data_IF_331545942987
#
_entry.id   IF_331545942987
#
_cell.length_a   1.000
_cell.length_b   1.000
_cell.length_c   1.000
_cell.angle_alpha   90.00
_cell.angle_beta   90.00
_cell.angle_gamma   90.00
#
_symmetry.space_group_name_H-M   'P 1'
#
loop_
_entity.id
_entity.type
_entity.pdbx_description
1 polymer ?
#
# COMPACT_ATOMS: atom_id res chain seq x y z
N UNK A 1 -22.36 74.32 21.20
CA UNK A 1 -21.64 73.97 19.51
C UNK A 1 -20.36 72.55 20.40
N UNK A 2 -21.01 71.61 20.98
CA UNK A 2 -20.69 70.29 21.13
C UNK A 2 -21.40 68.46 20.89
N UNK A 3 -22.30 68.48 19.95
CA UNK A 3 -22.83 67.73 19.84
C UNK A 3 -22.21 66.89 18.36
N UNK A 4 -22.12 67.99 17.14
CA UNK A 4 -21.01 67.37 16.14
C UNK A 4 -20.01 66.38 16.15
N UNK A 5 -19.05 66.37 17.14
CA UNK A 5 -17.76 65.88 17.34
C UNK A 5 -18.19 64.14 17.76
N UNK A 6 -19.49 64.33 18.61
CA UNK A 6 -19.74 63.31 19.30
C UNK A 6 -20.49 62.24 18.23
N UNK A 7 -20.98 62.81 17.18
CA UNK A 7 -21.89 62.17 16.13
C UNK A 7 -20.53 61.60 15.34
N UNK A 8 -19.37 61.70 15.12
CA UNK A 8 -18.09 61.61 14.65
C UNK A 8 -17.20 60.62 15.04
N UNK A 9 -16.88 60.92 16.09
CA UNK A 9 -16.67 59.86 17.03
C UNK A 9 -16.85 58.44 17.13
N UNK A 10 -18.81 58.42 17.18
CA UNK A 10 -19.61 57.43 17.09
C UNK A 10 -19.13 56.16 15.24
N UNK A 11 -19.28 56.85 14.83
CA UNK A 11 -18.87 56.76 13.19
C UNK A 11 -17.51 56.50 12.68
N UNK A 12 -16.49 56.79 13.68
CA UNK A 12 -14.98 56.28 13.53
C UNK A 12 -15.20 55.44 14.58
N UNK A 13 -15.84 54.78 15.67
CA UNK A 13 -15.84 53.64 16.54
C UNK A 13 -16.37 52.65 15.58
N UNK A 14 -17.22 52.69 14.83
CA UNK A 14 -18.10 52.26 13.53
C UNK A 14 -17.48 51.00 12.64
N UNK A 15 -16.76 52.03 12.04
CA UNK A 15 -15.34 51.79 11.10
C UNK A 15 -14.56 51.38 11.47
N UNK A 16 -13.62 51.43 12.77
CA UNK A 16 -13.05 50.58 13.82
C UNK A 16 -13.29 49.34 13.85
N UNK A 17 -14.75 49.45 14.24
CA UNK A 17 -15.23 47.74 14.92
C UNK A 17 -15.25 46.64 13.44
N UNK A 18 -15.93 47.53 12.24
CA UNK A 18 -16.17 46.34 11.08
C UNK A 18 -15.09 46.19 10.35
N UNK A 19 -13.56 47.19 10.36
CA UNK A 19 -12.51 46.81 10.09
C UNK A 19 -11.62 45.52 11.02
N UNK A 20 -11.99 45.50 12.30
CA UNK A 20 -11.30 44.17 12.95
C UNK A 20 -12.71 42.92 12.93
N UNK A 21 -13.67 43.38 12.61
CA UNK A 21 -14.38 42.39 11.87
C UNK A 21 -14.27 41.58 10.73
N UNK A 22 -14.14 42.47 9.93
CA UNK A 22 -13.30 42.19 8.39
C UNK A 22 -12.09 41.43 8.48
N UNK A 23 -11.15 41.88 9.29
CA UNK A 23 -9.51 41.13 9.29
C UNK A 23 -9.86 39.84 9.74
N UNK A 24 -10.96 39.52 10.94
CA UNK A 24 -10.72 38.53 11.54
C UNK A 24 -11.50 37.58 9.92
N UNK A 25 -12.67 37.97 9.74
CA UNK A 25 -13.55 37.07 8.87
C UNK A 25 -11.59 36.61 7.53
N UNK A 26 -11.37 37.15 7.43
CA UNK A 26 -10.59 37.01 5.91
C UNK A 26 -9.12 36.39 6.40
N UNK A 27 -8.80 36.03 8.43
CA UNK A 27 -7.87 35.69 8.75
C UNK A 27 -8.69 33.29 8.68
N UNK A 28 -9.96 33.97 8.84
CA UNK A 28 -11.12 32.90 9.38
C UNK A 28 -11.06 31.85 7.95
N UNK A 29 -11.07 32.51 6.49
CA UNK A 29 -11.32 32.32 5.58
C UNK A 29 -10.08 31.65 5.11
N UNK A 30 -8.89 32.37 5.58
CA UNK A 30 -7.52 31.82 5.45
C UNK A 30 -7.02 30.78 5.87
N UNK A 31 -7.10 30.54 7.07
CA UNK A 31 -6.58 29.15 7.54
C UNK A 31 -7.35 28.25 7.45
N UNK A 32 -8.90 28.66 7.58
CA UNK A 32 -9.71 27.45 6.48
C UNK A 32 -9.25 27.12 5.10
N UNK A 33 -8.83 27.61 4.33
CA UNK A 33 -8.09 27.12 3.26
C UNK A 33 -7.46 26.48 2.90
N UNK A 34 -6.47 26.82 4.30
CA UNK A 34 -5.22 26.13 4.12
C UNK A 34 -5.42 24.82 4.78
N UNK A 35 -5.96 24.91 5.42
CA UNK A 35 -6.45 23.34 5.80
C UNK A 35 -7.30 22.00 5.51
N UNK A 36 -7.95 23.07 4.37
CA UNK A 36 -8.45 22.09 3.36
C UNK A 36 -7.36 21.70 1.98
N UNK A 37 -6.54 22.82 2.18
CA UNK A 37 -5.24 21.95 1.41
C UNK A 37 -4.36 21.13 2.15
N UNK A 38 -4.07 21.42 3.29
CA UNK A 38 -3.39 20.72 3.85
C UNK A 38 -3.98 18.87 4.09
N UNK A 39 -5.00 19.03 4.24
CA UNK A 39 -5.74 17.69 4.29
C UNK A 39 -6.22 17.19 2.75
N UNK A 40 -6.07 18.04 1.70
CA UNK A 40 -5.86 17.58 0.48
C UNK A 40 -4.70 16.98 0.06
N UNK A 41 -3.39 17.52 0.71
CA UNK A 41 -1.94 17.01 0.60
C UNK A 41 -1.64 16.01 1.32
N UNK A 42 -2.25 16.06 2.01
CA UNK A 42 -1.88 15.02 2.99
C UNK A 42 -2.54 13.45 2.39
N UNK A 43 -4.04 13.81 1.97
CA UNK A 43 -4.85 12.38 1.14
C UNK A 43 -3.74 12.06 -0.13
N UNK A 44 -3.29 12.94 -0.53
CA UNK A 44 -2.63 12.77 -1.84
C UNK A 44 -1.19 11.92 -1.46
N UNK A 45 -0.83 12.60 -0.69
CA UNK A 45 0.21 11.40 0.09
C UNK A 45 -0.47 10.43 0.59
N UNK A 46 -0.82 10.51 1.45
CA UNK A 46 -1.10 8.88 2.01
C UNK A 46 -1.70 7.79 0.98
N UNK A 47 -2.42 8.10 -0.36
CA UNK A 47 -2.58 7.46 -1.16
C UNK A 47 -1.10 7.24 -2.37
N UNK A 48 -0.60 8.27 -2.33
CA UNK A 48 0.57 7.67 -2.86
C UNK A 48 1.90 6.77 -2.00
N UNK A 49 1.56 6.85 -0.85
CA UNK A 49 2.15 6.09 0.08
C UNK A 49 1.53 4.95 0.78
N UNK A 50 0.16 4.45 0.44
CA UNK A 50 -0.97 3.62 0.59
C UNK A 50 -0.21 2.92 -0.41
N UNK A 51 1.00 2.29 -0.05
CA UNK A 51 1.44 0.68 -1.36
C UNK A 51 0.51 0.39 -1.93
N UNK A 52 0.65 0.54 -3.26
CA UNK A 52 -0.17 -0.77 -4.00
C UNK A 52 -0.38 -2.34 -3.44
N UNK A 53 0.19 -2.62 -2.56
CA UNK A 53 0.83 -3.70 -1.98
C UNK A 53 -0.90 -4.12 -1.02
N UNK A 54 -1.66 -3.13 -0.33
CA UNK A 54 -2.83 -2.44 0.20
C UNK A 54 -3.86 -2.76 -0.66
N UNK A 55 -4.20 -2.66 -1.88
CA UNK A 55 -4.94 -3.18 -3.15
C UNK A 55 -4.95 -4.50 -2.71
N UNK A 56 -3.33 -5.12 -3.20
CA UNK A 56 -3.58 -6.56 -3.69
C UNK A 56 -3.88 -7.09 -2.07
N UNK A 57 -4.04 -6.77 -1.30
CA UNK A 57 -4.54 -6.95 0.14
C UNK A 57 -5.95 -7.47 0.54
N UNK A 58 -6.65 -6.11 0.05
CA UNK A 58 -8.30 -6.00 0.41
C UNK A 58 -9.13 -6.61 -0.80
N UNK A 59 -8.51 -6.74 -2.04
CA UNK A 59 -9.22 -7.26 -3.45
C UNK A 59 -9.17 -8.68 -3.08
N UNK A 60 -10.72 -8.73 -3.45
CA UNK A 60 -11.10 -10.55 -3.47
C UNK A 60 -10.94 -11.26 -4.63
N UNK A 61 -9.96 -12.18 -4.54
CA UNK A 61 -9.63 -12.64 -6.10
C UNK A 61 -10.12 -14.37 -6.15
N UNK A 62 -10.13 -14.72 -7.31
CA UNK A 62 -10.59 -16.09 -7.71
C UNK A 62 -9.58 -17.49 -7.04
N UNK A 63 -8.87 -17.02 -7.17
CA UNK A 63 -7.78 -17.80 -6.79
C UNK A 63 -7.94 -18.19 -5.22
N UNK A 64 -7.66 -17.06 -4.21
CA UNK A 64 -8.01 -16.74 -2.51
C UNK A 64 -7.81 -18.20 -2.42
N UNK A 65 -9.35 -18.75 -2.23
CA UNK A 65 -9.87 -19.45 -1.44
C UNK A 65 -8.51 -20.98 -1.89
N UNK A 66 -8.19 -21.44 -2.79
CA UNK A 66 -7.35 -22.48 -3.42
C UNK A 66 -5.62 -21.68 -3.07
N UNK A 67 -5.33 -20.65 -2.79
CA UNK A 67 -3.65 -20.44 -2.73
C UNK A 67 -4.29 -20.57 -0.48
N UNK A 68 -5.25 -20.01 0.23
CA UNK A 68 -4.97 -20.62 1.33
C UNK A 68 -4.78 -22.27 1.87
N UNK A 69 -5.84 -23.16 0.75
CA UNK A 69 -5.40 -24.38 0.57
C UNK A 69 -4.56 -24.97 1.07
N UNK A 70 -3.75 -24.58 -0.51
CA UNK A 70 -2.40 -24.78 -0.85
C UNK A 70 -1.74 -24.77 0.63
N UNK A 71 -1.54 -23.51 1.58
CA UNK A 71 -0.70 -22.76 1.94
C UNK A 71 -0.32 -23.86 3.34
N UNK A 72 -1.56 -23.84 3.63
CA UNK A 72 -2.14 -24.57 5.07
C UNK A 72 -1.51 -26.65 4.63
N UNK A 73 -2.04 -27.00 3.61
CA UNK A 73 -2.15 -28.41 3.06
C UNK A 73 -0.75 -29.05 2.62
N UNK A 74 0.08 -28.06 1.92
CA UNK A 74 1.42 -28.39 1.33
C UNK A 74 2.50 -27.96 1.85
N UNK A 75 2.33 -26.36 2.29
CA UNK A 75 3.48 -25.62 3.05
C UNK A 75 3.19 -25.98 4.86
N UNK A 76 1.90 -26.05 5.13
CA UNK A 76 1.76 -26.21 6.34
C UNK A 76 1.87 -25.12 7.27
N UNK A 77 1.82 -23.94 6.58
CA UNK A 77 1.69 -22.59 7.37
C UNK A 77 0.02 -22.18 7.53
N UNK A 78 -0.23 -21.39 8.72
CA UNK A 78 -1.37 -21.30 9.24
C UNK A 78 -1.39 -20.03 8.34
N UNK A 79 -1.42 -18.77 7.83
CA UNK A 79 -1.22 -17.55 7.31
C UNK A 79 0.34 -16.92 6.38
N UNK A 80 -0.08 -15.72 5.65
CA UNK A 80 0.52 -15.45 4.47
C UNK A 80 1.52 -14.36 5.78
N UNK A 81 2.86 -14.16 5.73
CA UNK A 81 3.40 -13.44 6.31
C UNK A 81 3.30 -11.89 5.37
N UNK A 82 3.55 -10.61 6.04
CA UNK A 82 3.26 -9.16 5.50
C UNK A 82 4.20 -9.17 3.84
N UNK A 83 3.10 -8.45 3.18
CA UNK A 83 3.67 -8.75 1.86
C UNK A 83 3.33 -9.77 0.92
N UNK A 84 3.74 -11.41 1.40
CA UNK A 84 3.40 -12.07 0.62
C UNK A 84 2.41 -11.95 -0.32
N UNK A 85 0.91 -11.87 0.31
CA UNK A 85 -0.18 -12.47 -0.45
C UNK A 85 -0.55 -11.17 -1.40
N UNK A 86 0.03 -9.94 -0.90
CA UNK A 86 -0.02 -8.67 -1.86
C UNK A 86 0.61 -9.59 -3.30
N UNK A 87 1.92 -9.45 -3.35
CA UNK A 87 3.16 -10.22 -4.48
C UNK A 87 2.20 -11.41 -5.38
N UNK A 88 1.88 -12.35 -4.29
CA UNK A 88 1.20 -13.66 -5.21
C UNK A 88 0.15 -12.98 -6.19
N UNK A 89 -0.84 -11.95 -5.30
CA UNK A 89 -2.14 -11.94 -6.21
C UNK A 89 -1.34 -11.06 -7.39
N UNK A 90 -0.83 -9.91 -7.36
CA UNK A 90 -0.09 -9.27 -8.46
C UNK A 90 0.74 -10.00 -9.62
N UNK A 91 1.45 -11.07 -9.09
CA UNK A 91 1.85 -12.28 -10.02
C UNK A 91 0.90 -13.00 -10.98
N UNK A 92 0.13 -13.90 -10.21
CA UNK A 92 -1.25 -14.36 -10.58
C UNK A 92 -2.47 -12.95 -11.54
N UNK A 93 -2.16 -12.65 -10.91
CA UNK A 93 -2.77 -11.29 -11.84
C UNK A 93 -2.23 -11.00 -13.15
N UNK A 94 -0.50 -11.30 -13.71
CA UNK A 94 0.12 -11.14 -14.60
C UNK A 94 0.83 -9.60 -14.66
N UNK A 95 0.75 -8.98 -13.10
CA UNK A 95 1.42 -8.14 -12.81
C UNK A 95 3.34 -8.30 -12.84
N UNK A 96 4.00 -7.35 -13.14
CA UNK A 96 5.67 -7.37 -12.84
C UNK A 96 5.55 -7.13 -11.58
N UNK A 97 6.13 -7.57 -10.77
CA UNK A 97 6.59 -7.43 -9.50
C UNK A 97 8.07 -7.22 -8.57
N UNK A 98 8.60 -6.61 -8.07
CA UNK A 98 9.63 -6.03 -7.31
C UNK A 98 9.43 -6.39 -6.04
N UNK A 99 9.94 -7.09 -5.85
CA UNK A 99 9.66 -8.25 -4.15
C UNK A 99 10.76 -7.55 -3.12
N UNK A 100 10.81 -7.23 -2.31
CA UNK A 100 12.12 -6.44 -1.62
C UNK A 100 11.38 -6.98 0.27
N UNK A 101 11.94 -7.68 0.30
CA UNK A 101 12.12 -8.68 1.82
C UNK A 101 13.34 -9.26 2.55
N UNK A 102 13.88 -9.14 3.91
CA UNK A 102 14.97 -9.65 4.42
C UNK A 102 14.99 -11.14 4.35
N UNK A 103 16.14 -11.44 3.88
CA UNK A 103 16.29 -13.25 4.44
C UNK A 103 16.02 -13.76 5.30
N UNK A 104 15.30 -15.08 5.29
CA UNK A 104 14.31 -15.68 5.76
C UNK A 104 12.68 -15.30 5.53
N UNK A 105 12.68 -14.18 5.11
CA UNK A 105 10.98 -13.21 4.94
C UNK A 105 10.38 -14.29 4.38
N UNK A 106 10.65 -15.44 3.76
CA UNK A 106 9.54 -16.87 3.05
C UNK A 106 9.50 -15.87 1.39
N UNK A 107 10.69 -15.39 0.71
CA UNK A 107 10.78 -15.19 -0.92
C UNK A 107 10.23 -16.03 -1.83
N UNK A 108 10.41 -17.17 -1.27
CA UNK A 108 10.41 -18.27 -2.16
C UNK A 108 9.17 -18.55 -2.22
N UNK A 109 8.76 -19.04 -1.48
CA UNK A 109 6.80 -18.85 -1.40
C UNK A 109 6.25 -18.15 -2.51
N UNK A 110 6.14 -16.77 -2.38
CA UNK A 110 5.71 -15.89 -3.57
C UNK A 110 5.84 -16.58 -4.90
N UNK A 111 7.08 -17.08 -5.61
CA UNK A 111 7.11 -17.41 -6.87
C UNK A 111 6.56 -19.16 -6.83
N UNK A 112 6.80 -19.95 -5.50
CA UNK A 112 6.55 -21.25 -5.70
C UNK A 112 5.01 -21.69 -5.53
N UNK A 113 3.90 -20.66 -4.78
CA UNK A 113 2.85 -20.84 -4.79
C UNK A 113 2.02 -20.80 -5.88
N UNK A 114 2.30 -19.69 -6.40
CA UNK A 114 1.77 -19.57 -7.85
C UNK A 114 2.09 -20.44 -8.93
N UNK A 115 3.15 -20.90 -9.13
CA UNK A 115 3.78 -21.83 -9.66
C UNK A 115 2.76 -23.28 -9.53
N UNK A 116 2.29 -23.59 -8.54
CA UNK A 116 1.33 -24.99 -8.17
C UNK A 116 -0.15 -24.08 -8.59
N UNK A 117 -0.65 -23.28 -8.57
CA UNK A 117 -1.97 -22.87 -9.38
C UNK A 117 -2.14 -22.63 -11.28
N UNK A 118 -0.88 -21.88 -11.43
CA UNK A 118 -1.02 -21.53 -12.58
C UNK A 118 -0.50 -22.57 -13.63
N UNK A 119 -1.51 -22.83 -14.27
CA UNK A 119 -1.45 -23.62 -15.70
C UNK A 119 0.26 -23.78 -16.31
N UNK A 120 0.95 -24.33 -16.55
CA UNK A 120 2.38 -24.04 -17.60
C UNK A 120 3.73 -24.36 -17.00
N UNK A 121 4.59 -23.83 -17.14
CA UNK A 121 6.09 -23.80 -16.42
C UNK A 121 6.54 -22.73 -16.02
N UNK A 122 6.86 -22.89 -14.46
CA UNK A 122 7.69 -22.03 -14.04
C UNK A 122 9.08 -22.08 -13.81
N UNK A 123 9.84 -20.84 -14.76
CA UNK A 123 10.96 -21.08 -14.88
C UNK A 123 11.92 -19.76 -13.63
N UNK A 124 13.16 -20.71 -12.99
CA UNK A 124 13.40 -19.28 -11.53
C UNK A 124 14.78 -19.51 -12.11
N UNK A 125 15.64 -18.74 -11.76
CA UNK A 125 16.95 -17.98 -12.42
C UNK A 125 17.38 -17.88 -11.03
N UNK A 126 18.41 -18.65 -10.64
CA UNK A 126 18.95 -18.33 -9.64
C UNK A 126 20.69 -18.59 -9.82
N UNK A 127 21.84 -17.94 -8.62
CA UNK A 127 22.99 -17.78 -9.23
C UNK A 127 23.62 -19.29 -8.63
N UNK A 128 23.03 -20.02 -7.21
CA UNK A 128 23.96 -20.33 -6.30
C UNK A 128 23.15 -22.41 -6.75
N UNK A 129 23.89 -23.14 -6.76
CA UNK A 129 23.40 -24.48 -6.79
C UNK A 129 23.25 -25.21 -6.01
N UNK A 130 23.45 -24.83 -4.76
CA UNK A 130 23.13 -25.07 -3.49
C UNK A 130 21.29 -24.94 -3.12
N UNK A 131 21.11 -23.64 -3.34
CA UNK A 131 20.12 -22.59 -3.61
C UNK A 131 18.94 -23.58 -4.33
N UNK A 132 19.26 -24.08 -5.77
CA UNK A 132 18.82 -24.86 -6.80
C UNK A 132 18.31 -25.85 -5.98
N UNK A 133 18.70 -26.68 -5.68
CA UNK A 133 18.97 -28.26 -5.40
C UNK A 133 18.09 -28.17 -3.89
N UNK A 134 18.09 -27.49 -3.11
CA UNK A 134 17.27 -27.05 -1.89
C UNK A 134 15.85 -26.84 -2.45
N UNK A 135 15.47 -25.88 -3.01
CA UNK A 135 14.37 -25.43 -3.84
C UNK A 135 13.31 -26.55 -4.67
N UNK A 136 14.25 -27.45 -5.83
CA UNK A 136 13.57 -28.51 -6.17
C UNK A 136 13.43 -29.84 -5.03
N UNK A 137 14.35 -30.06 -3.97
CA UNK A 137 13.88 -31.28 -3.02
C UNK A 137 12.63 -30.99 -2.22
N UNK A 138 12.45 -29.42 -1.75
CA UNK A 138 11.15 -29.16 -0.96
C UNK A 138 10.18 -29.22 -1.71
N UNK A 139 9.78 -28.61 -3.30
CA UNK A 139 9.15 -29.06 -4.30
C UNK A 139 8.68 -30.49 -4.14
N UNK A 140 9.63 -31.42 -3.72
CA UNK A 140 9.53 -33.03 -4.72
C UNK A 140 8.77 -33.62 -3.36
N UNK A 141 9.25 -33.15 -2.15
CA UNK A 141 8.53 -33.63 -0.60
C UNK A 141 7.06 -33.48 -0.40
N UNK A 142 6.50 -31.75 -1.35
CA UNK A 142 5.15 -31.54 -1.17
C UNK A 142 4.44 -32.22 -2.66
N UNK A 143 5.05 -32.84 -3.35
CA UNK A 143 5.14 -33.74 -4.29
C UNK A 143 4.21 -33.53 -5.47
N UNK A 144 5.10 -32.19 -5.55
CA UNK A 144 5.44 -32.02 -6.85
C UNK A 144 6.41 -31.94 -7.66
N UNK A 145 6.61 -32.27 -8.93
CA UNK A 145 7.63 -32.39 -10.18
C UNK A 145 8.19 -30.83 -9.90
N UNK A 146 9.55 -30.85 -9.74
CA UNK A 146 10.48 -29.64 -9.98
C UNK A 146 12.14 -30.23 -10.75
N UNK A 147 12.60 -29.68 -11.25
CA UNK A 147 13.96 -29.70 -11.81
C UNK A 147 15.10 -28.65 -12.12
N UNK A 148 16.66 -28.96 -12.12
CA UNK A 148 16.89 -27.68 -12.19
C UNK A 148 18.39 -28.09 -13.32
N UNK A 149 18.58 -27.38 -13.94
CA UNK A 149 20.24 -27.13 -15.30
C UNK A 149 21.13 -26.56 -14.05
N UNK A 150 22.58 -27.58 -14.35
CA UNK A 150 23.68 -26.88 -13.89
C UNK A 150 24.71 -27.26 -15.32
N UNK A 151 24.96 -25.60 -15.67
CA UNK A 151 26.06 -25.47 -16.24
C UNK A 151 27.41 -25.70 -16.27
#
# INVERSE_FOLDING_TARGET
MAEDGTQYLNKLNKIEMKLIELEEEKRKKFYQQKKEDLKTQYNLAKIKNRSDATEWIEKKFEWSETLLKLLREKFKFRDFRAKQLAAINATLSKKDVLLLMPTGGGKSLVYQLPALVTKGLTLVVSAFNIINRRSVNGIKEIGYRGGYFEC
#
